data_IF_525112515773
#
_entry.id   IF_525112515773
#
_cell.length_a   1.000
_cell.length_b   1.000
_cell.length_c   1.000
_cell.angle_alpha   90.00
_cell.angle_beta   90.00
_cell.angle_gamma   90.00
#
_symmetry.space_group_name_H-M   'P 1'
#
loop_
_entity.id
_entity.type
_entity.pdbx_description
1 polymer ?
#
# COMPACT_ATOMS: atom_id res chain seq x y z
N UNK A 1 -10.20 -7.64 -5.92
CA UNK A 1 -9.33 -7.07 -7.06
C UNK A 1 -8.29 -5.95 -7.07
N UNK A 2 -7.35 -5.58 -6.86
CA UNK A 2 -6.57 -4.45 -7.16
C UNK A 2 -6.28 -3.59 -8.18
N UNK A 3 -6.62 -2.39 -7.54
CA UNK A 3 -6.79 -0.95 -9.06
C UNK A 3 -5.75 0.52 -8.14
N UNK A 4 -5.17 0.81 -9.33
CA UNK A 4 -4.98 2.23 -9.07
C UNK A 4 -5.77 3.23 -9.38
N UNK A 5 -5.91 4.37 -8.18
CA UNK A 5 -6.96 4.97 -8.00
C UNK A 5 -5.74 6.34 -8.24
N UNK A 6 -4.96 6.45 -8.45
CA UNK A 6 -4.35 7.55 -8.74
C UNK A 6 -2.77 6.73 -8.20
N UNK A 7 -1.09 7.99 -9.07
CA UNK A 7 0.15 7.18 -9.19
C UNK A 7 0.68 6.30 -7.67
N UNK A 8 -0.17 6.94 -6.99
CA UNK A 8 0.65 6.18 -5.47
C UNK A 8 -0.57 5.54 -4.67
N UNK A 9 -1.80 5.48 -4.70
CA UNK A 9 -2.98 4.91 -4.26
C UNK A 9 -3.73 3.74 -4.86
N UNK A 10 -3.30 2.32 -3.93
CA UNK A 10 -4.13 1.13 -4.61
C UNK A 10 -5.11 1.22 -3.67
N UNK A 11 -6.41 0.64 -4.52
CA UNK A 11 -7.40 0.03 -3.38
C UNK A 11 -7.90 -1.16 -4.28
N UNK A 12 -8.23 -1.88 -2.98
CA UNK A 12 -9.18 -3.05 -2.86
C UNK A 12 -10.36 -3.50 -3.00
N UNK A 13 -10.75 -3.68 -4.24
CA UNK A 13 -12.36 -3.55 -4.61
C UNK A 13 -12.93 -4.53 -5.65
N UNK A 14 -14.19 -4.50 -5.14
CA UNK A 14 -14.90 -5.62 -6.19
C UNK A 14 -14.87 -4.96 -7.75
N UNK A 15 -15.38 -3.87 -7.71
CA UNK A 15 -15.29 -3.09 -8.95
C UNK A 15 -14.86 -3.62 -9.92
N UNK A 16 -16.07 -4.24 -11.17
CA UNK A 16 -14.92 -4.90 -12.18
C UNK A 16 -14.04 -3.61 -12.93
N UNK A 17 -12.71 -4.22 -13.90
CA UNK A 17 -12.36 -3.54 -14.64
C UNK A 17 -13.01 -2.86 -15.66
N UNK A 18 -14.07 -3.22 -15.99
CA UNK A 18 -14.61 -2.35 -17.40
C UNK A 18 -15.30 -0.54 -16.59
N UNK A 19 -15.11 -0.92 -15.34
CA UNK A 19 -16.04 0.75 -14.64
C UNK A 19 -14.35 1.38 -13.26
N UNK A 20 -13.53 0.52 -13.75
CA UNK A 20 -12.49 1.44 -12.83
C UNK A 20 -11.85 3.43 -13.31
N UNK A 21 -12.43 2.96 -14.72
CA UNK A 21 -12.08 4.42 -15.11
C UNK A 21 -13.16 5.56 -14.50
N UNK A 22 -14.50 5.16 -14.31
CA UNK A 22 -15.12 5.67 -13.14
C UNK A 22 -14.96 6.01 -11.80
N UNK A 23 -14.50 5.15 -11.43
CA UNK A 23 -14.17 4.80 -10.14
C UNK A 23 -13.18 5.52 -9.78
N UNK A 24 -12.09 5.53 -10.71
CA UNK A 24 -10.81 6.69 -10.59
C UNK A 24 -11.31 7.98 -10.44
N UNK A 25 -12.45 8.36 -11.50
CA UNK A 25 -13.30 9.78 -12.05
C UNK A 25 -13.71 10.35 -11.06
N UNK A 26 -14.24 9.08 -9.79
CA UNK A 26 -15.17 9.77 -8.32
C UNK A 26 -13.75 10.20 -7.96
N UNK A 27 -12.97 9.51 -7.38
CA UNK A 27 -11.64 9.53 -6.56
C UNK A 27 -11.05 11.00 -6.55
N UNK A 28 -10.50 11.44 -7.70
CA UNK A 28 -9.86 12.38 -8.37
C UNK A 28 -10.71 13.63 -8.02
N UNK A 29 -12.34 13.05 -8.17
CA UNK A 29 -12.97 14.45 -7.86
C UNK A 29 -13.80 15.21 -9.02
N UNK A 30 -13.83 14.42 -10.15
CA UNK A 30 -14.65 14.82 -11.52
C UNK A 30 -15.71 14.41 -11.63
N UNK A 31 -16.52 15.74 -12.13
CA UNK A 31 -18.12 15.99 -11.66
C UNK A 31 -18.55 14.01 -12.71
N UNK A 32 -20.00 13.61 -12.18
CA UNK A 32 -20.47 12.38 -12.60
C UNK A 32 -20.62 12.48 -14.16
N UNK A 33 -20.36 11.68 -15.23
CA UNK A 33 -20.56 12.07 -16.42
C UNK A 33 -21.89 11.61 -16.95
N UNK A 34 -22.70 12.71 -17.71
CA UNK A 34 -23.85 11.85 -17.79
C UNK A 34 -24.44 10.39 -18.72
N UNK A 35 -23.48 10.45 -19.33
CA UNK A 35 -23.50 9.44 -20.25
C UNK A 35 -23.05 7.95 -19.39
N UNK A 36 -22.99 7.89 -18.17
CA UNK A 36 -22.65 6.70 -17.51
C UNK A 36 -24.04 6.10 -17.32
N UNK A 37 -23.71 4.50 -17.58
CA UNK A 37 -25.10 3.55 -16.93
C UNK A 37 -24.80 3.51 -15.49
N UNK A 38 -26.13 3.02 -14.54
CA UNK A 38 -25.80 2.98 -13.56
C UNK A 38 -24.74 2.24 -12.89
N UNK A 39 -24.18 0.95 -13.43
CA UNK A 39 -23.30 0.49 -13.16
C UNK A 39 -21.76 1.66 -12.87
N UNK A 40 -21.72 2.17 -13.62
CA UNK A 40 -20.34 3.20 -13.77
C UNK A 40 -20.45 4.17 -13.14
N UNK A 41 -21.65 4.76 -12.77
CA UNK A 41 -22.41 5.66 -12.14
C UNK A 41 -22.06 5.46 -10.41
N UNK A 42 -22.55 4.28 -10.07
CA UNK A 42 -22.12 3.64 -8.99
C UNK A 42 -20.83 3.00 -8.83
N UNK A 43 -19.83 2.90 -9.42
CA UNK A 43 -18.32 2.96 -9.43
C UNK A 43 -17.80 4.50 -8.76
N UNK A 44 -18.14 5.21 -9.74
CA UNK A 44 -17.75 6.52 -9.39
C UNK A 44 -18.49 7.00 -8.25
N UNK A 45 -19.15 6.87 -7.55
CA UNK A 45 -19.83 7.25 -6.45
C UNK A 45 -19.19 6.35 -5.31
N UNK A 46 -18.62 5.68 -5.60
CA UNK A 46 -17.85 4.65 -4.65
C UNK A 46 -16.52 5.47 -4.66
N UNK A 47 -15.93 5.56 -5.76
CA UNK A 47 -14.44 6.29 -5.67
C UNK A 47 -14.73 7.56 -4.79
N UNK A 48 -16.01 8.24 -4.86
CA UNK A 48 -16.21 9.93 -4.37
C UNK A 48 -15.94 9.37 -2.63
N UNK A 49 -17.04 8.10 -2.38
CA UNK A 49 -16.75 7.82 -1.37
C UNK A 49 -15.70 7.66 -0.57
N UNK A 50 -14.28 7.33 -0.98
CA UNK A 50 -13.28 6.53 -0.58
C UNK A 50 -12.40 8.23 -0.87
N UNK A 51 -12.50 9.06 -1.56
CA UNK A 51 -12.24 10.27 -1.40
C UNK A 51 -12.27 10.93 -0.08
N UNK A 52 -13.55 11.02 0.03
CA UNK A 52 -14.43 11.70 1.35
C UNK A 52 -13.95 10.90 2.96
N UNK A 53 -13.96 9.89 2.64
CA UNK A 53 -13.24 9.10 3.55
C UNK A 53 -11.78 9.10 4.08
N UNK A 54 -10.99 9.31 2.90
CA UNK A 54 -9.75 9.81 3.13
C UNK A 54 -9.22 11.35 3.78
N UNK A 55 -10.33 12.09 3.13
CA UNK A 55 -10.10 13.58 3.62
C UNK A 55 -11.05 13.81 4.90
N UNK A 56 -11.55 12.57 5.32
CA UNK A 56 -11.86 12.36 7.10
C UNK A 56 -11.06 12.23 7.88
N UNK A 57 -10.03 10.87 6.95
CA UNK A 57 -9.47 10.37 8.29
C UNK A 57 -9.54 9.07 8.36
N UNK A 58 -10.77 8.81 8.37
CA UNK A 58 -11.21 6.92 7.92
C UNK A 58 -10.60 5.87 7.18
N UNK A 59 -10.07 6.51 6.34
CA UNK A 59 -9.29 5.95 5.96
C UNK A 59 -7.56 6.17 5.44
N UNK A 60 -6.58 5.54 5.52
CA UNK A 60 -5.18 6.06 5.37
C UNK A 60 -4.76 5.16 4.28
N UNK A 61 -3.42 6.10 3.45
CA UNK A 61 -2.80 5.50 2.91
C UNK A 61 -1.71 4.86 3.64
N UNK A 62 -1.64 3.41 3.39
CA UNK A 62 -0.89 3.19 4.24
C UNK A 62 0.97 2.69 3.20
N UNK A 63 2.04 3.20 3.87
CA UNK A 63 3.15 3.65 3.39
C UNK A 63 4.09 2.61 2.68
N UNK A 64 4.07 1.81 2.84
CA UNK A 64 5.07 0.00 2.01
C UNK A 64 4.05 -0.17 1.15
N UNK A 65 3.03 -0.05 0.81
CA UNK A 65 2.70 -0.83 -0.11
C UNK A 65 1.36 0.01 -1.25
N UNK A 66 1.29 1.24 -0.19
CA UNK A 66 0.56 2.51 -1.46
C UNK A 66 -0.81 1.79 -0.99
N UNK A 67 -1.30 1.08 -0.49
CA UNK A 67 -2.97 0.69 -0.27
C UNK A 67 -3.76 1.43 0.60
N UNK A 68 -4.88 1.89 0.39
CA UNK A 68 -5.95 2.74 0.80
C UNK A 68 -6.25 1.95 1.88
N UNK A 69 -6.67 2.13 3.12
CA UNK A 69 -7.23 0.45 4.16
C UNK A 69 -7.46 1.86 5.17
N UNK A 70 -8.42 1.12 6.15
CA UNK A 70 -9.28 1.41 7.12
C UNK A 70 -8.45 2.12 7.84
N UNK A 71 -8.42 3.29 8.58
CA UNK A 71 -7.92 3.81 9.63
C UNK A 71 -7.63 2.95 11.02
N UNK A 72 -8.78 2.09 11.38
CA UNK A 72 -8.74 0.98 12.32
C UNK A 72 -7.41 -0.82 11.91
N UNK A 73 -7.20 -0.45 11.02
CA UNK A 73 -5.91 -1.71 10.44
C UNK A 73 -4.46 -1.07 10.32
N UNK A 74 -4.51 0.27 11.02
CA UNK A 74 -3.04 0.63 10.93
C UNK A 74 -3.03 -0.18 12.40
N UNK A 75 -3.38 0.07 13.33
CA UNK A 75 -3.36 -0.75 15.25
C UNK A 75 -2.77 -2.00 15.15
N UNK A 76 -2.78 -3.24 13.81
CA UNK A 76 -2.37 -4.25 13.70
C UNK A 76 -0.66 -3.63 13.46
N UNK A 77 0.00 -3.10 14.24
CA UNK A 77 1.49 -3.70 14.99
C UNK A 77 2.02 -4.86 14.20
N UNK A 78 2.51 -5.39 13.41
CA UNK A 78 2.65 -6.46 13.22
C UNK A 78 3.16 -7.16 14.46
N UNK A 79 2.47 -8.53 14.91
CA UNK A 79 2.65 -8.84 16.04
C UNK A 79 3.79 -9.54 15.49
N UNK A 80 5.14 -9.02 16.31
CA UNK A 80 6.27 -9.56 16.17
C UNK A 80 6.41 -11.11 17.29
N UNK A 81 5.72 -12.28 16.64
CA UNK A 81 5.73 -13.71 17.24
C UNK A 81 7.34 -13.51 16.79
N UNK A 82 8.09 -13.26 18.28
CA UNK A 82 9.31 -14.08 18.39
C UNK A 82 9.83 -15.01 17.67
N UNK A 83 11.24 -14.80 17.37
CA UNK A 83 11.95 -15.49 16.58
C UNK A 83 12.55 -17.01 17.49
N UNK A 84 12.15 -18.03 16.88
CA UNK A 84 12.70 -19.16 17.67
C UNK A 84 14.02 -19.56 16.61
N UNK A 85 15.14 -20.06 17.44
CA UNK A 85 16.14 -19.95 16.58
C UNK A 85 16.32 -21.53 16.26
N UNK A 86 15.59 -21.48 14.80
CA UNK A 86 16.16 -22.61 14.12
C UNK A 86 17.43 -23.14 13.37
N UNK A 87 18.47 -23.54 14.51
CA UNK A 87 19.66 -23.63 14.44
C UNK A 87 19.46 -24.99 12.91
N UNK A 88 19.90 -24.68 11.52
CA UNK A 88 20.31 -25.32 10.80
C UNK A 88 21.86 -25.02 10.01
N UNK A 89 22.80 -25.53 10.76
CA UNK A 89 23.84 -25.05 9.92
C UNK A 89 24.39 -25.15 8.68
N UNK A 90 24.90 -24.18 8.36
CA UNK A 90 25.66 -23.38 7.43
C UNK A 90 27.13 -23.47 7.46
N UNK A 91 27.78 -23.88 7.58
CA UNK A 91 29.52 -23.88 7.92
C UNK A 91 29.75 -23.57 6.86
N UNK A 92 30.10 -22.25 6.51
CA UNK A 92 30.91 -21.31 5.43
C UNK A 92 32.07 -21.23 5.87
N UNK A 93 33.15 -21.63 5.19
CA UNK A 93 34.41 -21.72 5.42
C UNK A 93 35.10 -20.64 5.85
N UNK A 94 35.85 -20.04 7.06
CA UNK A 94 36.13 -18.92 6.95
C UNK A 94 37.25 -18.58 6.56
N UNK A 95 37.26 -17.45 5.78
CA UNK A 95 38.68 -16.79 4.81
C UNK A 95 39.15 -15.84 5.76
N UNK A 96 40.24 -16.36 6.55
CA UNK A 96 40.81 -15.27 6.90
C UNK A 96 41.85 -14.71 6.26
N UNK A 97 41.90 -13.38 5.70
CA UNK A 97 42.87 -12.64 5.27
C UNK A 97 43.04 -11.48 6.65
N UNK A 98 44.04 -11.51 6.83
CA UNK A 98 44.79 -10.36 7.76
C UNK A 98 45.08 -9.39 6.78
N UNK A 99 45.27 -8.10 7.29
CA UNK A 99 46.50 -7.06 7.58
C UNK A 99 46.21 -6.04 8.13
N UNK A 100 46.78 -6.08 9.46
CA UNK A 100 47.70 -4.18 9.76
C UNK A 100 46.61 -3.20 9.61
N UNK A 101 47.07 -2.43 10.97
CA UNK A 101 46.64 -0.81 11.94
C UNK A 101 48.26 -0.39 11.04
N UNK A 102 47.74 0.88 10.97
CA UNK A 102 49.39 1.80 10.83
C UNK A 102 48.41 2.89 11.36
N UNK A 103 48.67 3.47 13.02
CA UNK A 103 48.66 4.80 13.12
C UNK A 103 49.99 6.15 12.68
N UNK A 104 49.53 7.17 12.90
CA UNK A 104 50.40 8.52 12.91
C UNK A 104 49.18 9.50 12.75
N UNK A 105 48.98 10.28 13.31
CA UNK A 105 49.70 11.14 14.39
C UNK A 105 50.13 12.26 13.77
N UNK A 106 49.51 13.46 13.65
CA UNK A 106 49.88 14.99 13.40
C UNK A 106 49.18 15.59 13.83
#
# INVERSE_FOLDING_TARGET
MVVDLTDKVLVRTPVPKAHHAALRSGFAGYPANPRWNASKFRAWKRGLELRTALARGEMVIRKADSMLVPATEQDEKPKQMDILPQNKGFRFPIWSKRVATSKKLA
#
